data_IF_046665307110
#
_entry.id   IF_046665307110
#
_cell.length_a   1.000
_cell.length_b   1.000
_cell.length_c   1.000
_cell.angle_alpha   90.00
_cell.angle_beta   90.00
_cell.angle_gamma   90.00
#
_symmetry.space_group_name_H-M   'P 1'
#
loop_
_entity.id
_entity.type
_entity.pdbx_description
1 polymer ?
#
# COMPACT_ATOMS: atom_id res chain seq x y z
N UNK A 1 -4.60 -4.14 -12.42
CA UNK A 1 -5.09 -5.32 -11.62
C UNK A 1 -6.19 -5.69 -11.21
N UNK A 2 -6.41 -7.22 -11.57
CA UNK A 2 -7.86 -7.90 -11.83
C UNK A 2 -8.51 -7.16 -10.45
N UNK A 3 -9.71 -7.42 -10.44
CA UNK A 3 -10.36 -7.34 -8.99
C UNK A 3 -10.16 -8.63 -8.37
N UNK A 4 -9.80 -9.83 -8.53
CA UNK A 4 -9.49 -11.11 -7.65
C UNK A 4 -8.27 -10.58 -6.85
N UNK A 5 -7.48 -10.09 -7.89
CA UNK A 5 -6.19 -9.73 -6.94
C UNK A 5 -5.91 -8.79 -6.24
N UNK A 6 -6.68 -7.51 -5.92
CA UNK A 6 -7.14 -6.74 -4.82
C UNK A 6 -7.81 -7.44 -3.89
N UNK A 7 -8.39 -8.51 -3.78
CA UNK A 7 -9.54 -9.03 -2.89
C UNK A 7 -8.71 -10.07 -2.36
N UNK A 8 -7.63 -10.68 -2.97
CA UNK A 8 -6.71 -11.66 -2.16
C UNK A 8 -5.43 -10.70 -1.65
N UNK A 9 -5.17 -9.88 -2.23
CA UNK A 9 -3.83 -8.60 -1.14
C UNK A 9 -4.99 -8.27 0.24
N UNK A 10 -6.61 -7.83 0.09
CA UNK A 10 -7.17 -7.31 1.15
C UNK A 10 -6.91 -8.23 2.30
N UNK A 11 -7.99 -9.40 1.87
CA UNK A 11 -8.02 -10.35 2.76
C UNK A 11 -6.34 -10.99 3.33
N UNK A 12 -5.43 -10.94 2.74
CA UNK A 12 -4.24 -11.10 3.09
C UNK A 12 -3.69 -10.44 4.42
N UNK A 13 -4.05 -9.30 4.18
CA UNK A 13 -3.99 -7.65 4.85
C UNK A 13 -4.51 -7.56 6.11
N UNK A 14 -5.88 -8.34 6.17
CA UNK A 14 -6.23 -8.28 7.46
C UNK A 14 -6.05 -9.06 8.52
N UNK A 15 -4.78 -9.83 8.17
CA UNK A 15 -4.10 -10.58 9.52
C UNK A 15 -3.21 -9.28 10.15
N UNK A 16 -2.60 -8.58 9.29
CA UNK A 16 -1.38 -7.58 10.13
C UNK A 16 -2.21 -6.16 10.54
N UNK A 17 -3.69 -6.13 10.23
CA UNK A 17 -4.49 -5.13 10.56
C UNK A 17 -5.02 -6.04 12.25
N UNK A 18 -5.13 -7.00 12.09
CA UNK A 18 -5.80 -7.80 13.22
C UNK A 18 -4.45 -7.58 14.77
N UNK A 19 -3.21 -7.52 13.79
CA UNK A 19 -2.03 -7.91 14.98
C UNK A 19 -1.95 -6.38 15.33
N UNK A 20 -1.63 -5.54 14.52
CA UNK A 20 -1.93 -3.73 14.69
C UNK A 20 -3.09 -3.86 15.67
N UNK A 21 -4.33 -3.87 15.79
CA UNK A 21 -5.49 -3.64 16.91
C UNK A 21 -4.80 -4.28 17.93
N UNK A 22 -3.89 -5.31 17.80
CA UNK A 22 -3.81 -6.13 19.47
C UNK A 22 -2.54 -4.98 20.01
N UNK A 23 -1.73 -4.97 18.83
CA UNK A 23 -0.62 -4.05 19.38
C UNK A 23 -1.03 -2.90 20.24
N UNK A 24 -2.09 -1.82 19.64
CA UNK A 24 -2.45 -0.86 19.91
C UNK A 24 -3.48 -1.03 21.30
N UNK A 25 -4.26 -2.36 21.83
CA UNK A 25 -4.48 -2.72 22.70
C UNK A 25 -3.97 -2.68 24.12
N UNK A 26 -2.24 -3.78 23.56
CA UNK A 26 -1.49 -3.65 24.46
C UNK A 26 -0.70 -2.85 25.31
N UNK A 27 -0.86 -1.82 24.40
CA UNK A 27 -0.08 -0.38 24.61
C UNK A 27 -1.04 0.52 25.83
N UNK A 28 -2.25 0.35 24.99
CA UNK A 28 -3.14 1.65 25.55
C UNK A 28 -3.31 1.03 27.29
N UNK A 29 -3.76 -0.28 27.09
CA UNK A 29 -3.50 -1.29 28.13
C UNK A 29 -2.60 -1.03 29.49
N UNK A 30 -1.52 -1.18 28.83
CA UNK A 30 -0.09 -0.58 29.80
C UNK A 30 -0.02 0.83 30.18
N UNK A 31 -0.49 1.75 29.18
CA UNK A 31 -0.49 3.36 29.77
C UNK A 31 -1.62 3.50 30.79
N UNK A 32 -2.21 2.85 30.90
CA UNK A 32 -3.75 3.20 31.95
C UNK A 32 -3.09 2.40 32.96
N UNK A 33 -2.72 1.52 33.16
CA UNK A 33 -2.48 0.57 34.28
C UNK A 33 -0.78 1.52 34.97
N UNK A 34 0.52 1.99 34.25
CA UNK A 34 1.09 3.03 34.45
C UNK A 34 0.58 4.42 35.18
N UNK A 35 -0.79 4.49 35.22
CA UNK A 35 -1.24 5.63 35.80
C UNK A 35 -1.74 5.52 37.04
N UNK A 36 -2.44 4.19 37.19
CA UNK A 36 -3.09 3.89 38.69
C UNK A 36 -1.71 3.65 39.85
N UNK A 37 0.10 3.33 39.12
CA UNK A 37 0.87 2.94 39.65
C UNK A 37 1.56 4.13 40.42
N UNK A 38 2.15 4.05 41.25
CA UNK A 38 3.21 4.86 42.24
C UNK A 38 4.53 4.80 41.55
N UNK A 39 5.62 5.56 41.04
CA UNK A 39 6.74 5.11 40.60
C UNK A 39 7.63 5.05 41.05
N UNK A 40 7.16 3.30 42.13
CA UNK A 40 8.42 3.30 42.83
C UNK A 40 9.62 2.51 41.98
N UNK A 41 10.59 2.17 42.34
CA UNK A 41 11.47 0.85 41.78
C UNK A 41 11.04 -0.74 41.35
N UNK A 42 9.79 -0.78 42.37
CA UNK A 42 9.13 -2.27 42.31
C UNK A 42 8.81 -2.10 40.99
N UNK A 43 7.70 -1.08 40.78
CA UNK A 43 6.71 -0.60 39.42
C UNK A 43 7.15 -1.09 38.41
N UNK A 44 8.50 -0.46 37.92
CA UNK A 44 9.36 0.15 37.00
C UNK A 44 9.65 -1.42 36.25
N UNK A 45 10.17 -2.63 37.36
CA UNK A 45 10.43 -3.50 37.15
C UNK A 45 9.39 -4.64 36.32
N UNK A 46 7.78 -3.98 37.75
CA UNK A 46 7.09 -5.07 36.91
C UNK A 46 6.34 -4.32 35.73
N UNK A 47 6.45 -2.99 35.39
CA UNK A 47 5.79 -2.42 33.94
C UNK A 47 6.69 -2.97 33.23
N UNK A 48 8.36 -2.96 33.37
CA UNK A 48 9.73 -3.83 32.38
C UNK A 48 9.15 -5.41 31.87
N UNK A 49 8.57 -5.79 32.82
CA UNK A 49 8.49 -7.18 32.76
C UNK A 49 7.22 -7.41 31.95
N UNK A 50 5.89 -6.66 32.00
CA UNK A 50 5.16 -6.83 31.49
C UNK A 50 4.92 -5.98 30.16
N UNK A 51 5.82 -4.70 29.49
CA UNK A 51 6.38 -5.08 28.59
C UNK A 51 6.84 -6.06 27.52
N UNK A 52 7.94 -6.27 27.89
CA UNK A 52 8.87 -7.70 27.56
C UNK A 52 7.46 -8.67 27.12
N UNK A 53 6.40 -9.09 27.85
CA UNK A 53 6.10 -10.29 27.91
C UNK A 53 4.82 -10.02 26.52
N UNK A 54 4.20 -8.32 26.75
CA UNK A 54 3.01 -7.72 25.78
C UNK A 54 4.38 -7.80 23.95
N UNK A 55 5.54 -7.31 24.50
CA UNK A 55 6.22 -7.28 22.77
C UNK A 55 6.69 -9.03 22.45
N UNK A 56 6.54 -9.72 23.06
CA UNK A 56 6.78 -11.13 22.90
C UNK A 56 5.29 -11.73 22.28
N UNK A 57 3.74 -11.66 22.71
CA UNK A 57 3.04 -11.83 22.49
C UNK A 57 3.25 -11.41 20.91
N UNK A 58 3.06 -9.76 20.71
CA UNK A 58 3.02 -8.98 19.30
C UNK A 58 3.70 -9.87 19.20
N UNK A 59 5.30 -9.99 18.80
CA UNK A 59 6.05 -10.42 17.80
C UNK A 59 5.85 -12.12 17.30
N UNK A 60 5.35 -13.08 18.29
CA UNK A 60 5.02 -13.98 17.65
C UNK A 60 3.57 -13.92 17.11
N UNK A 61 2.28 -13.22 17.55
CA UNK A 61 1.54 -12.67 16.66
C UNK A 61 1.61 -12.30 15.11
N UNK A 62 2.53 -11.52 15.07
CA UNK A 62 3.18 -11.09 13.64
C UNK A 62 4.06 -11.95 12.65
N UNK A 63 5.08 -12.85 13.54
CA UNK A 63 5.53 -14.48 12.69
C UNK A 63 4.17 -14.73 12.28
N UNK A 64 3.73 -15.27 13.02
CA UNK A 64 2.40 -16.10 12.57
C UNK A 64 1.43 -15.61 11.34
N UNK A 65 1.32 -14.02 11.70
CA UNK A 65 0.61 -13.59 10.28
C UNK A 65 1.80 -13.47 9.16
N UNK A 66 2.75 -13.09 9.07
CA UNK A 66 3.38 -13.03 8.39
C UNK A 66 3.78 -14.74 7.81
N UNK A 67 4.19 -15.68 8.50
CA UNK A 67 4.51 -16.84 8.06
C UNK A 67 3.54 -17.47 7.05
N UNK A 68 1.80 -17.39 7.63
CA UNK A 68 0.67 -17.92 6.74
C UNK A 68 0.47 -16.72 5.29
N UNK A 69 0.92 -15.75 5.68
CA UNK A 69 0.89 -14.28 3.63
C UNK A 69 1.84 -15.09 3.31
N UNK A 70 3.20 -16.02 3.47
CA UNK A 70 3.39 -16.51 2.47
C UNK A 70 3.16 -17.11 1.47
N UNK A 71 2.19 -18.08 2.06
CA UNK A 71 1.17 -19.25 1.16
C UNK A 71 0.15 -17.92 -0.02
N UNK A 72 -0.09 -16.99 0.45
CA UNK A 72 -1.18 -16.17 -0.11
C UNK A 72 -0.53 -15.49 -1.41
N UNK A 73 1.04 -14.96 -0.81
CA UNK A 73 1.99 -14.52 -2.24
C UNK A 73 2.01 -15.04 -2.58
N UNK A 74 2.43 -16.60 -2.84
CA UNK A 74 2.92 -17.32 -3.53
C UNK A 74 1.22 -17.44 -4.62
N UNK A 75 0.45 -17.54 -3.84
CA UNK A 75 -0.75 -17.59 -4.78
C UNK A 75 -1.18 -16.98 -5.47
N UNK A 76 -1.11 -15.43 -5.27
CA UNK A 76 -1.48 -13.83 -5.98
C UNK A 76 -0.45 -14.23 -7.26
N UNK A 77 0.82 -14.79 -6.88
CA UNK A 77 2.05 -14.69 -8.25
C UNK A 77 1.71 -15.65 -8.98
N UNK A 78 1.30 -16.74 -8.51
CA UNK A 78 0.88 -17.87 -9.78
C UNK A 78 -0.47 -17.38 -10.29
N UNK A 79 -1.89 -16.14 -9.53
CA UNK A 79 -2.61 -15.89 -10.11
C UNK A 79 -2.36 -14.94 -11.16
N UNK A 80 -1.50 -14.07 -10.94
CA UNK A 80 -0.75 -12.31 -11.78
C UNK A 80 0.08 -13.87 -13.28
N UNK A 81 0.79 -14.52 -12.95
CA UNK A 81 1.32 -15.30 -14.08
C UNK A 81 0.15 -15.87 -14.66
N UNK A 82 -0.66 -16.56 -14.53
CA UNK A 82 -1.79 -17.08 -15.41
C UNK A 82 -2.67 -15.78 -16.10
N UNK A 83 -2.79 -14.82 -15.66
CA UNK A 83 -3.10 -13.81 -16.26
C UNK A 83 -2.55 -13.74 -17.78
N UNK A 84 -0.74 -13.36 -17.49
CA UNK A 84 0.03 -13.37 -18.38
C UNK A 84 -0.06 -14.62 -19.62
N UNK A 85 -0.45 -15.80 -19.31
CA UNK A 85 -0.77 -17.24 -20.12
C UNK A 85 -1.63 -17.48 -20.97
N UNK A 86 -2.81 -16.48 -20.40
CA UNK A 86 -3.97 -15.92 -20.81
C UNK A 86 -4.37 -14.52 -21.56
N UNK A 87 -3.18 -14.28 -21.51
CA UNK A 87 -3.44 -13.22 -22.46
C UNK A 87 -3.69 -12.57 -24.34
N UNK A 88 -4.61 -12.29 -23.93
CA UNK A 88 -4.94 -12.49 -25.67
C UNK A 88 -3.94 -11.62 -26.64
N UNK A 89 -3.38 -10.98 -26.26
CA UNK A 89 -1.96 -10.57 -27.35
C UNK A 89 -1.27 -11.44 -27.54
N UNK A 90 -1.62 -12.83 -27.01
CA UNK A 90 -0.20 -13.86 -27.73
C UNK A 90 -0.89 -14.51 -27.80
N UNK A 91 -2.72 -14.70 -28.40
CA UNK A 91 -2.71 -15.41 -28.76
C UNK A 91 -3.21 -15.67 -30.26
N UNK A 92 -2.70 -15.09 -31.00
CA UNK A 92 -2.17 -15.11 -32.59
C UNK A 92 -1.06 -15.80 -32.65
N UNK A 93 0.13 -15.48 -32.02
CA UNK A 93 1.35 -16.11 -32.14
C UNK A 93 1.51 -17.63 -31.65
N UNK A 94 0.49 -17.64 -30.71
CA UNK A 94 0.07 -19.25 -29.81
C UNK A 94 -0.74 -19.85 -30.82
N UNK A 95 -1.47 -19.74 -31.87
CA UNK A 95 -1.54 -20.41 -32.97
C UNK A 95 -0.81 -21.31 -34.03
N UNK A 96 0.46 -19.98 -34.28
CA UNK A 96 2.03 -20.60 -35.01
C UNK A 96 2.64 -21.28 -34.22
N UNK A 97 3.11 -21.08 -33.02
CA UNK A 97 4.11 -22.19 -32.43
C UNK A 97 3.69 -21.87 -31.15
N UNK A 98 4.40 -22.93 -30.24
CA UNK A 98 3.93 -23.43 -28.84
C UNK A 98 5.21 -22.67 -28.13
N UNK A 99 5.33 -22.28 -26.82
CA UNK A 99 5.97 -21.87 -26.17
C UNK A 99 7.14 -22.89 -25.58
N UNK A 100 8.19 -22.46 -25.61
CA UNK A 100 9.36 -23.96 -25.45
C UNK A 100 9.61 -24.27 -23.64
N UNK A 101 9.98 -25.33 -23.43
CA UNK A 101 9.59 -25.76 -22.44
C UNK A 101 11.29 -25.08 -21.56
N UNK A 102 12.23 -25.08 -22.19
CA UNK A 102 13.17 -23.92 -21.85
C UNK A 102 12.32 -22.42 -21.02
N UNK A 103 12.05 -21.66 -22.14
CA UNK A 103 11.10 -20.31 -21.93
C UNK A 103 9.93 -20.33 -20.62
N UNK A 104 9.01 -21.87 -20.42
CA UNK A 104 7.69 -21.65 -19.53
C UNK A 104 9.07 -22.21 -17.82
N UNK A 105 10.54 -22.94 -18.44
CA UNK A 105 10.89 -22.94 -16.56
C UNK A 105 11.46 -21.84 -16.86
N UNK A 106 12.19 -21.18 -17.55
CA UNK A 106 12.41 -19.43 -17.19
C UNK A 106 11.31 -18.74 -16.49
N UNK A 107 10.37 -18.66 -16.98
CA UNK A 107 9.04 -17.79 -16.41
C UNK A 107 8.78 -18.59 -15.35
N UNK A 108 8.83 -19.80 -15.08
CA UNK A 108 8.37 -20.27 -13.59
C UNK A 108 9.60 -19.89 -12.45
N UNK A 109 10.82 -19.98 -12.82
CA UNK A 109 12.26 -19.94 -12.18
C UNK A 109 11.92 -18.53 -11.53
N UNK A 110 11.69 -17.43 -12.55
CA UNK A 110 11.57 -15.70 -12.20
C UNK A 110 10.37 -15.92 -11.44
N UNK A 111 9.36 -16.54 -11.66
CA UNK A 111 7.83 -16.29 -10.63
C UNK A 111 8.50 -16.60 -9.24
N UNK A 112 8.96 -18.12 -9.11
CA UNK A 112 9.89 -18.26 -7.88
C UNK A 112 10.23 -17.63 -6.97
N UNK A 113 11.63 -16.76 -8.29
CA UNK A 113 12.48 -16.03 -7.56
C UNK A 113 11.69 -14.73 -6.91
N UNK A 114 11.19 -13.83 -7.63
CA UNK A 114 10.34 -13.13 -7.20
C UNK A 114 9.42 -13.41 -5.70
N UNK A 115 8.71 -14.41 -5.77
CA UNK A 115 7.80 -14.72 -4.52
C UNK A 115 8.67 -15.37 -3.42
N UNK A 116 10.27 -15.61 -3.52
CA UNK A 116 10.98 -15.83 -2.53
C UNK A 116 11.60 -14.68 -1.90
N UNK A 117 11.74 -13.66 -2.72
CA UNK A 117 12.44 -12.32 -2.87
C UNK A 117 11.45 -11.84 -1.83
N UNK A 118 10.38 -11.74 -2.00
CA UNK A 118 8.75 -10.60 -1.62
C UNK A 118 8.78 -11.73 -0.24
N UNK A 119 8.91 -12.71 -0.01
CA UNK A 119 9.21 -13.58 1.19
C UNK A 119 9.63 -12.99 2.15
N UNK A 120 11.08 -12.83 1.59
CA UNK A 120 12.37 -12.70 2.58
C UNK A 120 11.91 -11.14 2.65
N UNK A 121 11.61 -10.37 1.91
CA UNK A 121 11.12 -8.56 2.11
C UNK A 121 9.88 -8.91 3.07
N UNK A 122 8.90 -9.66 3.02
CA UNK A 122 7.81 -9.12 4.56
C UNK A 122 8.64 -10.04 5.73
N UNK A 123 8.97 -10.81 5.66
CA UNK A 123 9.92 -11.39 6.91
C UNK A 123 10.69 -10.55 7.20
N UNK A 124 11.81 -9.55 6.41
CA UNK A 124 12.64 -8.26 6.97
C UNK A 124 11.79 -7.25 7.79
N UNK A 125 10.74 -6.78 6.89
CA UNK A 125 9.72 -6.15 7.04
C UNK A 125 9.37 -6.35 8.87
N UNK A 126 9.12 -7.75 9.08
CA UNK A 126 8.12 -7.45 10.65
C UNK A 126 9.24 -7.78 11.59
N UNK A 127 10.87 -8.40 11.12
CA UNK A 127 12.07 -8.45 11.87
C UNK A 127 12.27 -6.71 12.26
N UNK A 128 12.49 -6.18 11.46
CA UNK A 128 12.65 -4.63 11.56
C UNK A 128 11.80 -4.13 11.82
N UNK A 129 10.24 -4.12 11.94
CA UNK A 129 9.48 -3.24 12.55
C UNK A 129 9.84 -3.05 13.90
N UNK A 130 9.72 -1.70 14.35
CA UNK A 130 10.54 -1.28 15.65
C UNK A 130 8.93 -1.48 16.44
N UNK A 131 8.43 -2.83 16.88
CA UNK A 131 7.61 -2.88 17.17
C UNK A 131 7.69 -2.59 19.00
N UNK A 132 9.02 -3.20 19.23
CA UNK A 132 9.95 -2.96 20.57
C UNK A 132 10.26 -1.61 20.82
N UNK A 133 10.45 -0.60 19.66
CA UNK A 133 10.90 0.56 19.79
C UNK A 133 9.71 1.06 20.56
N UNK A 134 8.72 1.30 18.95
CA UNK A 134 7.77 1.77 19.48
C UNK A 134 7.00 1.42 20.59
N UNK A 135 6.65 0.53 20.79
CA UNK A 135 6.19 0.11 22.31
C UNK A 135 6.89 0.71 23.55
N UNK A 136 8.11 0.35 23.62
CA UNK A 136 9.25 1.33 24.85
C UNK A 136 8.90 2.38 24.64
N UNK A 137 8.92 3.27 23.36
CA UNK A 137 8.97 4.78 23.79
C UNK A 137 7.24 5.18 23.99
N UNK A 138 6.80 4.55 23.29
CA UNK A 138 5.07 5.46 24.05
C UNK A 138 5.44 4.54 25.83
N UNK A 139 5.39 3.36 26.01
CA UNK A 139 5.48 3.51 27.73
C UNK A 139 6.88 4.45 28.29
N UNK A 140 7.94 4.76 27.91
CA UNK A 140 8.85 5.76 28.33
C UNK A 140 8.34 6.95 28.54
N UNK A 141 7.53 7.42 27.46
CA UNK A 141 6.78 8.43 27.48
C UNK A 141 5.54 8.96 28.41
N UNK A 142 4.57 8.25 28.43
CA UNK A 142 4.13 7.83 29.92
C UNK A 142 4.44 7.85 30.86
N UNK A 143 5.57 7.01 31.18
CA UNK A 143 6.64 6.99 32.41
C UNK A 143 7.52 8.54 32.77
N UNK A 144 7.58 9.05 32.14
CA UNK A 144 8.90 10.33 32.08
C UNK A 144 7.48 11.27 32.38
N UNK A 145 6.23 11.05 32.06
CA UNK A 145 5.15 12.00 31.93
C UNK A 145 4.16 11.97 33.15
N UNK A 146 4.51 11.28 33.83
CA UNK A 146 3.69 10.60 35.02
C UNK A 146 5.10 11.21 35.91
N UNK A 147 6.66 10.84 35.85
CA UNK A 147 7.32 11.08 36.79
C UNK A 147 7.92 12.38 37.25
N UNK A 148 7.07 13.21 36.14
CA UNK A 148 8.41 14.66 36.00
C UNK A 148 7.36 15.79 36.39
N UNK A 149 5.97 15.27 36.67
CA UNK A 149 4.54 16.37 37.05
C UNK A 149 4.37 17.38 36.46
N UNK A 150 4.69 17.55 34.95
CA UNK A 150 5.26 18.36 34.36
C UNK A 150 3.35 18.86 33.71
N UNK A 151 2.62 17.85 33.51
CA UNK A 151 1.20 17.61 33.10
C UNK A 151 0.75 16.77 33.79
N UNK A 152 -0.38 17.27 33.69
CA UNK A 152 -1.46 16.19 34.06
C UNK A 152 -1.42 14.73 34.16
N UNK A 153 -1.56 13.80 34.76
CA UNK A 153 -1.42 12.53 34.67
C UNK A 153 -2.76 12.19 33.14
N UNK A 154 -3.73 12.82 32.99
CA UNK A 154 -4.77 11.99 32.00
C UNK A 154 -4.22 13.01 30.83
N UNK A 155 -3.72 14.45 30.46
CA UNK A 155 -3.37 15.01 29.33
C UNK A 155 -2.05 14.44 28.34
N UNK A 156 -1.11 13.46 29.74
CA UNK A 156 0.01 12.94 29.21
C UNK A 156 -0.58 11.29 28.62
N UNK A 157 -1.00 10.91 29.35
CA UNK A 157 -1.81 9.17 28.98
C UNK A 157 -2.75 9.74 27.83
N UNK A 158 -3.25 10.90 27.40
CA UNK A 158 -4.44 10.71 26.44
C UNK A 158 -3.32 10.61 25.10
N UNK A 159 -2.15 11.58 25.54
CA UNK A 159 -1.26 11.98 23.78
C UNK A 159 -0.58 10.74 23.80
N UNK A 160 -0.34 10.11 24.76
CA UNK A 160 0.94 8.58 24.67
C UNK A 160 -0.12 7.74 23.68
N UNK A 161 -1.71 7.34 24.47
CA UNK A 161 -2.68 7.06 23.73
C UNK A 161 -3.16 7.17 22.10
N UNK A 162 -3.42 8.68 21.55
CA UNK A 162 -3.21 9.32 20.68
C UNK A 162 -2.48 8.97 19.53
N UNK A 163 -0.69 9.24 20.01
CA UNK A 163 0.40 8.77 18.99
C UNK A 163 0.27 7.13 18.87
N UNK A 164 -0.04 6.69 19.73
CA UNK A 164 0.29 5.12 19.96
C UNK A 164 -1.13 4.65 18.70
N UNK A 165 -2.32 5.24 18.56
CA UNK A 165 -3.12 4.99 17.45
C UNK A 165 -3.06 5.48 16.38
N UNK A 166 -2.51 6.91 16.66
CA UNK A 166 -1.92 7.53 15.12
C UNK A 166 -1.07 6.60 14.74
N UNK A 167 0.03 6.27 15.00
CA UNK A 167 1.30 5.50 14.35
C UNK A 167 0.99 4.33 13.88
N UNK A 168 0.48 3.13 14.67
CA UNK A 168 0.36 1.79 14.93
C UNK A 168 1.79 1.44 14.74
N UNK A 169 1.73 0.36 14.37
CA UNK A 169 3.47 -0.76 14.10
C UNK A 169 3.80 0.17 12.44
N UNK A 170 4.83 0.71 12.93
CA UNK A 170 5.79 1.09 12.00
C UNK A 170 7.19 0.35 11.24
N UNK A 171 7.18 0.31 10.25
CA UNK A 171 8.50 0.11 9.94
C UNK A 171 9.94 1.11 9.89
N UNK A 172 10.62 1.22 10.60
CA UNK A 172 12.05 2.35 10.47
C UNK A 172 12.99 1.79 9.56
N UNK A 173 12.91 3.05 8.16
CA UNK A 173 14.13 2.70 7.43
C UNK A 173 15.36 3.51 7.81
N UNK A 174 16.36 2.56 7.11
CA UNK A 174 17.80 3.47 7.66
C UNK A 174 18.17 4.57 7.29
N UNK A 175 16.96 5.76 6.36
CA UNK A 175 17.13 6.84 5.76
C UNK A 175 16.35 7.38 7.17
N UNK A 176 16.17 7.06 8.22
CA UNK A 176 14.84 7.63 8.95
C UNK A 176 13.47 8.10 8.75
N UNK A 177 13.13 7.49 7.72
CA UNK A 177 11.97 7.39 7.17
C UNK A 177 11.11 6.21 8.07
N UNK A 178 9.65 6.51 7.97
CA UNK A 178 8.82 5.96 9.07
C UNK A 178 7.48 5.58 8.41
N UNK A 179 7.19 4.32 7.85
CA UNK A 179 6.33 3.83 7.20
C UNK A 179 4.94 3.01 8.22
N UNK A 180 3.98 3.13 7.89
CA UNK A 180 3.21 1.67 8.76
C UNK A 180 3.59 0.63 7.98
N UNK A 181 3.65 -0.14 9.04
CA UNK A 181 3.47 -1.93 8.41
C UNK A 181 2.77 -2.37 7.24
N UNK A 182 1.70 -2.35 7.54
CA UNK A 182 0.13 -2.78 6.90
C UNK A 182 0.74 -2.29 5.25
N UNK A 183 1.15 -0.84 5.42
CA UNK A 183 1.09 0.12 3.86
C UNK A 183 2.52 -0.60 3.39
N UNK A 184 3.60 -0.81 4.15
CA UNK A 184 5.03 -1.29 3.69
C UNK A 184 4.47 -2.79 2.94
N UNK A 185 4.19 -3.75 3.68
CA UNK A 185 3.38 -5.06 3.27
C UNK A 185 2.90 -5.34 1.83
N UNK A 186 1.72 -4.39 1.99
CA UNK A 186 0.82 -4.21 0.63
C UNK A 186 1.98 -4.00 -0.38
N UNK A 187 2.63 -2.88 -0.80
CA UNK A 187 2.99 -1.88 -1.24
C UNK A 187 4.32 -3.00 -1.93
N UNK A 188 4.95 -3.81 -0.70
CA UNK A 188 6.09 -4.83 -1.96
C UNK A 188 5.23 -6.18 -2.57
N UNK A 189 3.64 -6.72 -2.14
CA UNK A 189 2.97 -7.73 -2.48
C UNK A 189 2.73 -7.35 -3.99
N UNK A 190 1.82 -5.71 -4.29
CA UNK A 190 1.83 -5.32 -5.28
C UNK A 190 2.71 -5.48 -6.44
N UNK A 191 3.69 -4.84 -5.98
CA UNK A 191 5.02 -4.56 -6.20
C UNK A 191 5.53 -6.04 -7.59
N UNK A 192 5.62 -6.96 -6.54
CA UNK A 192 5.83 -8.06 -7.14
C UNK A 192 4.94 -9.05 -8.03
N UNK A 193 3.51 -8.78 -7.97
CA UNK A 193 2.42 -8.99 -8.49
C UNK A 193 3.09 -8.23 -9.90
N UNK A 194 3.38 -7.22 -9.91
CA UNK A 194 3.71 -5.50 -10.86
C UNK A 194 5.01 -6.50 -12.05
N UNK A 195 5.91 -6.98 -11.14
CA UNK A 195 7.33 -7.27 -11.68
C UNK A 195 6.80 -8.51 -12.82
N UNK A 196 6.00 -9.80 -12.17
CA UNK A 196 5.82 -10.63 -12.83
C UNK A 196 5.25 -10.74 -14.00
N UNK A 197 4.22 -9.64 -13.89
CA UNK A 197 2.75 -9.35 -15.11
C UNK A 197 3.75 -8.96 -16.09
N UNK A 198 4.73 -7.95 -15.90
CA UNK A 198 5.60 -7.15 -16.56
C UNK A 198 6.48 -8.17 -17.48
N UNK A 199 7.51 -8.36 -16.73
CA UNK A 199 8.66 -9.53 -16.59
C UNK A 199 8.60 -11.23 -17.40
N UNK A 200 7.97 -11.46 -17.01
CA UNK A 200 6.89 -12.48 -17.60
C UNK A 200 6.32 -12.23 -19.29
N UNK A 201 5.76 -11.34 -19.13
CA UNK A 201 5.11 -10.82 -20.44
C UNK A 201 6.01 -10.84 -21.24
N UNK A 202 7.45 -9.98 -20.90
CA UNK A 202 8.42 -9.53 -21.67
C UNK A 202 9.15 -11.07 -22.17
N UNK A 203 9.02 -11.95 -21.27
CA UNK A 203 9.87 -12.77 -21.56
C UNK A 203 9.21 -14.25 -22.39
N UNK A 204 7.87 -14.15 -22.49
CA UNK A 204 6.62 -14.85 -23.32
C UNK A 204 6.94 -13.92 -24.35
N UNK A 205 6.58 -12.44 -24.54
CA UNK A 205 7.04 -12.72 -26.08
C UNK A 205 8.31 -12.16 -26.63
N UNK A 206 9.60 -12.21 -25.67
CA UNK A 206 10.97 -12.72 -26.48
C UNK A 206 10.98 -14.09 -26.99
N UNK A 207 10.48 -14.65 -26.56
CA UNK A 207 10.10 -16.35 -27.24
C UNK A 207 9.29 -16.18 -28.12
N UNK A 208 8.36 -15.41 -28.23
CA UNK A 208 7.28 -15.52 -29.54
C UNK A 208 8.09 -14.39 -30.55
N UNK A 209 9.35 -14.02 -30.80
CA UNK A 209 9.82 -12.59 -31.28
C UNK A 209 8.64 -11.42 -31.34
N UNK A 210 8.39 -11.21 -30.38
CA UNK A 210 7.87 -9.48 -30.30
C UNK A 210 8.92 -9.07 -29.53
N UNK A 211 8.58 -7.66 -30.78
CA UNK A 211 9.92 -6.66 -31.19
C UNK A 211 9.30 -5.20 -30.42
N UNK A 212 8.19 -5.34 -29.51
CA UNK A 212 8.34 -3.65 -29.02
C UNK A 212 7.20 -4.23 -27.17
N UNK A 213 6.95 -2.93 -26.95
CA UNK A 213 6.13 -2.70 -25.55
C UNK A 213 5.41 -1.95 -25.53
N UNK A 214 4.00 -2.65 -25.19
CA UNK A 214 3.13 -1.45 -25.79
C UNK A 214 2.82 -1.00 -23.68
N UNK A 215 2.75 0.56 -22.96
CA UNK A 215 2.36 0.72 -21.71
C UNK A 215 0.82 0.38 -21.49
N UNK A 216 0.59 -0.01 -20.40
CA UNK A 216 -0.50 -0.39 -19.82
C UNK A 216 -1.21 1.40 -19.48
N UNK A 217 -2.38 1.49 -19.97
CA UNK A 217 -2.87 3.13 -19.53
C UNK A 217 -4.13 3.09 -18.78
N UNK A 218 -4.73 3.86 -17.56
CA UNK A 218 -5.91 4.44 -17.01
C UNK A 218 -5.76 5.83 -16.44
N UNK A 219 -7.27 5.96 -16.70
CA UNK A 219 -7.95 7.03 -16.83
C UNK A 219 -7.58 8.58 -15.62
N UNK A 220 -6.76 7.74 -14.45
CA UNK A 220 -6.50 9.08 -13.75
C UNK A 220 -4.12 8.63 -13.55
N UNK A 221 -3.82 8.75 -14.88
CA UNK A 221 -2.50 8.61 -14.51
C UNK A 221 -1.61 9.92 -13.91
N UNK A 222 -0.92 9.45 -13.41
CA UNK A 222 0.44 10.51 -12.69
C UNK A 222 0.30 12.00 -14.26
N UNK A 223 0.78 13.00 -13.91
CA UNK A 223 1.25 13.87 -15.11
C UNK A 223 2.72 13.54 -15.82
N UNK A 224 3.38 12.66 -15.15
CA UNK A 224 4.72 12.38 -15.73
C UNK A 224 4.43 11.29 -16.39
N UNK A 225 3.36 10.55 -16.45
CA UNK A 225 3.71 9.39 -16.83
C UNK A 225 1.67 9.15 -18.57
N UNK A 226 1.30 10.25 -17.93
CA UNK A 226 0.12 10.32 -18.60
C UNK A 226 0.67 10.86 -20.16
N UNK A 227 1.44 11.25 -20.71
CA UNK A 227 1.93 11.71 -21.97
C UNK A 227 2.09 10.07 -23.17
N UNK A 228 2.60 9.54 -21.96
CA UNK A 228 3.09 7.73 -22.25
C UNK A 228 2.17 6.69 -22.69
N UNK A 229 1.47 7.10 -21.94
CA UNK A 229 0.43 5.52 -20.92
C UNK A 229 -0.23 5.29 -22.25
N UNK A 230 -0.38 3.67 -22.58
CA UNK A 230 -1.18 3.27 -23.50
C UNK A 230 -0.25 3.89 -24.75
N UNK A 231 0.68 4.14 -25.40
CA UNK A 231 1.95 3.80 -26.17
C UNK A 231 2.70 2.99 -26.71
N UNK A 232 3.16 2.37 -27.31
CA UNK A 232 3.84 1.70 -28.16
C UNK A 232 5.73 1.87 -28.25
N UNK A 233 6.64 1.07 -27.29
CA UNK A 233 7.97 1.61 -27.51
C UNK A 233 8.83 0.48 -28.28
N UNK A 234 9.58 1.11 -29.06
CA UNK A 234 10.43 -0.41 -29.19
C UNK A 234 11.38 -0.86 -27.84
N UNK A 235 12.06 -1.72 -27.89
CA UNK A 235 12.94 -2.74 -26.67
C UNK A 235 13.99 -1.60 -26.29
N UNK A 236 14.51 -0.89 -27.72
CA UNK A 236 15.43 -0.08 -26.82
C UNK A 236 15.01 1.23 -26.54
N UNK A 237 13.75 1.78 -27.25
CA UNK A 237 13.18 3.04 -26.07
C UNK A 237 12.46 2.78 -25.15
N UNK A 238 12.21 1.61 -24.78
CA UNK A 238 11.64 1.09 -23.16
C UNK A 238 12.98 1.06 -22.37
N UNK A 239 14.11 0.82 -23.14
CA UNK A 239 15.06 0.89 -21.85
C UNK A 239 16.14 2.03 -21.60
N UNK A 240 15.82 3.16 -22.22
CA UNK A 240 15.89 4.30 -22.22
C UNK A 240 14.34 5.47 -21.83
N UNK A 241 13.57 5.01 -21.20
CA UNK A 241 12.37 5.27 -20.87
C UNK A 241 12.92 4.44 -19.08
N UNK A 242 13.46 3.62 -18.93
CA UNK A 242 13.63 2.92 -17.74
C UNK A 242 15.07 3.49 -16.91
N UNK A 243 16.15 4.37 -17.72
CA UNK A 243 16.81 4.89 -17.50
C UNK A 243 17.11 6.20 -17.44
N UNK A 244 15.96 6.79 -17.48
CA UNK A 244 15.78 8.28 -17.54
C UNK A 244 16.34 8.92 -18.72
N UNK A 245 16.75 8.29 -19.98
CA UNK A 245 17.30 9.04 -20.85
C UNK A 245 15.71 9.41 -22.10
N UNK A 246 15.83 10.68 -23.05
CA UNK A 246 15.18 10.51 -24.10
C UNK A 246 14.91 9.17 -25.05
N UNK A 247 13.56 9.74 -25.53
CA UNK A 247 13.33 8.01 -25.88
C UNK A 247 12.17 8.36 -27.06
N UNK A 248 11.69 7.89 -28.12
CA UNK A 248 10.67 7.56 -28.87
C UNK A 248 9.61 6.48 -28.92
N UNK A 249 8.27 6.92 -29.27
CA UNK A 249 7.44 6.00 -29.34
C UNK A 249 7.83 5.30 -30.62
N UNK A 250 6.95 4.05 -31.13
CA UNK A 250 7.33 3.26 -32.59
C UNK A 250 6.10 4.63 -33.73
N UNK A 251 5.48 5.38 -33.50
CA UNK A 251 5.12 6.59 -33.84
C UNK A 251 6.19 7.29 -34.95
N UNK A 252 7.39 7.36 -34.05
CA UNK A 252 8.21 8.81 -34.22
C UNK A 252 8.45 9.71 -33.11
N UNK A 253 7.58 9.80 -32.69
CA UNK A 253 7.07 11.10 -31.11
C UNK A 253 7.98 11.33 -30.20
N UNK A 254 8.81 11.90 -30.03
CA UNK A 254 10.06 12.12 -29.17
C UNK A 254 9.28 12.70 -27.99
N UNK A 255 9.80 12.07 -26.76
CA UNK A 255 9.12 12.09 -25.45
C UNK A 255 10.95 12.88 -24.95
N UNK A 256 10.58 13.41 -23.52
CA UNK A 256 11.76 13.92 -22.87
C UNK A 256 11.78 12.67 -21.49
N UNK A 257 13.02 13.07 -21.28
CA UNK A 257 13.34 11.81 -19.76
C UNK A 257 12.22 12.24 -18.69
N UNK A 258 11.77 10.81 -18.11
CA UNK A 258 10.92 10.41 -17.20
C UNK A 258 12.23 10.02 -16.05
N UNK A 259 11.88 10.96 -15.09
CA UNK A 259 12.25 10.72 -13.49
C UNK A 259 11.78 9.32 -13.27
N UNK A 260 10.64 9.04 -13.24
CA UNK A 260 10.23 7.73 -12.43
C UNK A 260 9.97 6.37 -13.64
N UNK A 261 10.79 5.68 -13.33
CA UNK A 261 10.80 4.32 -14.23
C UNK A 261 9.34 3.51 -13.83
N UNK A 262 8.86 3.07 -15.66
CA UNK A 262 7.61 2.29 -15.02
C UNK A 262 7.43 0.88 -14.36
N UNK A 263 6.85 0.53 -13.64
CA UNK A 263 6.80 -0.61 -12.48
C UNK A 263 6.69 0.37 -11.30
N UNK A 264 7.62 1.19 -11.35
CA UNK A 264 8.75 1.48 -9.75
C UNK A 264 7.93 2.65 -9.01
N UNK A 265 8.00 3.11 -7.92
CA UNK A 265 7.54 4.16 -7.38
C UNK A 265 6.27 4.53 -7.00
N UNK A 266 5.55 3.36 -6.63
CA UNK A 266 3.78 3.51 -7.02
C UNK A 266 3.45 3.82 -8.58
N UNK A 267 3.92 3.90 -9.63
CA UNK A 267 3.64 3.75 -11.00
C UNK A 267 2.80 2.12 -10.78
N UNK A 268 1.63 2.71 -11.56
CA UNK A 268 0.17 1.75 -11.97
C UNK A 268 0.65 0.63 -12.92
N UNK A 269 1.83 1.82 -13.95
CA UNK A 269 1.52 1.16 -15.17
C UNK A 269 2.85 0.04 -15.61
N UNK A 270 2.54 -0.83 -16.28
CA UNK A 270 3.43 -1.90 -17.19
C UNK A 270 3.45 -2.30 -18.19
N UNK A 271 4.80 -2.60 -18.44
CA UNK A 271 4.77 -2.56 -19.95
C UNK A 271 5.11 -4.06 -20.42
N UNK A 272 3.88 -4.32 -21.71
CA UNK A 272 3.60 -5.64 -21.78
C UNK A 272 4.14 -5.85 -23.52
N UNK A 273 4.31 -6.79 -23.69
CA UNK A 273 5.29 -7.52 -24.97
C UNK A 273 3.93 -6.99 -25.82
N UNK A 274 4.55 -6.60 -27.01
CA UNK A 274 4.04 -5.74 -28.25
C UNK A 274 4.27 -6.50 -29.73
N UNK A 275 3.81 -7.22 -30.60
CA UNK A 275 4.66 -7.31 -32.13
C UNK A 275 3.78 -6.16 -32.80
N UNK A 276 4.54 -5.76 -33.68
CA UNK A 276 4.55 -4.53 -34.54
C UNK A 276 3.51 -5.52 -35.73
N UNK A 277 3.98 -6.53 -36.04
CA UNK A 277 3.21 -7.58 -37.06
C UNK A 277 2.00 -8.26 -36.44
N UNK A 278 1.84 -8.47 -35.54
CA UNK A 278 0.54 -9.17 -35.01
C UNK A 278 -0.65 -8.65 -34.29
N UNK A 279 0.38 -7.50 -32.99
CA UNK A 279 -0.72 -7.31 -32.10
C UNK A 279 -1.34 -5.80 -33.03
N UNK A 280 -2.66 -5.52 -31.45
CA UNK A 280 -3.43 -3.91 -32.24
C UNK A 280 -2.99 -3.66 -30.81
N UNK A 281 -2.77 -2.08 -30.72
CA UNK A 281 -2.72 -1.06 -29.46
C UNK A 281 -4.36 -1.50 -28.99
N UNK A 282 -4.39 -1.64 -27.43
CA UNK A 282 -5.27 -2.02 -26.53
C UNK A 282 -6.31 -0.22 -26.56
N UNK A 283 -5.26 0.53 -26.76
CA UNK A 283 -5.74 2.00 -26.06
C UNK A 283 -5.64 2.85 -27.59
N UNK A 284 -7.40 3.35 -28.12
CA UNK A 284 -7.00 4.72 -28.95
C UNK A 284 -6.69 5.82 -28.47
N UNK A 285 -5.67 6.63 -29.89
CA UNK A 285 -5.39 7.66 -29.62
C UNK A 285 -6.70 8.91 -28.65
N UNK A 286 -7.34 8.52 -29.11
CA UNK A 286 -9.45 9.36 -29.27
C UNK A 286 -9.25 8.79 -27.53
N UNK A 287 -9.30 7.42 -27.26
CA UNK A 287 -9.54 7.24 -25.76
C UNK A 287 -8.37 7.98 -25.05
N UNK A 288 -7.35 7.86 -24.64
CA UNK A 288 -5.78 8.74 -24.70
C UNK A 288 -6.08 10.18 -24.44
N UNK A 289 -6.55 10.63 -25.30
CA UNK A 289 -7.01 12.11 -25.30
C UNK A 289 -8.68 12.42 -24.69
N UNK A 290 -9.21 11.74 -24.42
CA UNK A 290 -10.35 11.70 -23.74
C UNK A 290 -10.14 11.77 -22.54
N UNK A 291 -9.59 10.46 -21.76
CA UNK A 291 -8.81 10.68 -20.79
C UNK A 291 -7.93 11.77 -20.14
N UNK A 292 -6.84 12.08 -20.98
CA UNK A 292 -5.88 13.30 -20.32
C UNK A 292 -6.94 14.61 -20.23
N UNK A 293 -8.08 14.67 -21.47
CA UNK A 293 -9.04 16.24 -21.06
C UNK A 293 -9.68 15.76 -20.31
N UNK A 294 -10.24 14.77 -19.79
CA UNK A 294 -11.17 14.66 -18.44
C UNK A 294 -10.61 14.98 -17.01
N UNK A 295 -9.09 13.91 -17.22
CA UNK A 295 -8.70 14.86 -15.93
C UNK A 295 -7.77 15.81 -15.52
N UNK A 296 -7.27 16.87 -16.94
CA UNK A 296 -7.55 18.21 -16.91
C UNK A 296 -8.63 18.90 -16.35
N UNK A 297 -9.54 18.75 -16.87
CA UNK A 297 -10.98 19.01 -16.66
C UNK A 297 -11.37 19.41 -15.26
N UNK A 298 -10.64 18.37 -14.22
CA UNK A 298 -11.36 17.80 -13.27
C UNK A 298 -11.94 18.41 -12.30
N UNK A 299 -12.26 18.96 -10.76
CA UNK A 299 -13.77 19.34 -10.47
C UNK A 299 -13.37 20.26 -9.07
N UNK A 300 -13.84 20.91 -8.90
CA UNK A 300 -14.24 21.49 -8.01
C UNK A 300 -14.39 21.32 -6.59
N UNK A 301 -13.88 21.49 -5.29
CA UNK A 301 -13.70 20.99 -4.54
C UNK A 301 -13.16 21.88 -3.30
N UNK A 302 -14.97 22.43 -2.20
CA UNK A 302 -14.30 23.05 -1.36
C UNK A 302 -13.59 24.54 -1.92
N UNK A 303 -14.22 25.21 -3.22
CA UNK A 303 -14.46 26.25 -3.89
C UNK A 303 -12.38 26.13 -4.34
N UNK A 304 -11.54 25.29 -4.48
CA UNK A 304 -10.59 24.62 -4.75
C UNK A 304 -10.04 23.51 -6.29
N UNK A 305 -10.27 23.98 -7.21
CA UNK A 305 -9.82 22.93 -8.53
C UNK A 305 -9.04 21.93 -8.44
N UNK A 306 -9.35 20.97 -8.96
CA UNK A 306 -8.32 19.82 -8.24
C UNK A 306 -8.43 18.58 -9.95
N UNK A 307 -7.31 18.27 -10.57
CA UNK A 307 -7.23 17.07 -11.45
C UNK A 307 -7.87 16.02 -10.99
N UNK A 308 -8.40 14.68 -11.69
CA UNK A 308 -8.95 13.88 -11.25
C UNK A 308 -8.20 13.16 -10.89
N UNK A 309 -6.80 13.34 -10.91
CA UNK A 309 -5.41 12.09 -10.72
C UNK A 309 -5.37 13.10 -9.09
N UNK A 310 -5.43 14.56 -9.34
CA UNK A 310 -5.20 14.86 -7.57
C UNK A 310 -6.38 14.67 -6.95
N UNK A 311 -7.47 15.00 -7.41
CA UNK A 311 -8.52 14.43 -6.53
C UNK A 311 -8.65 12.92 -5.86
N UNK A 312 -7.91 11.94 -6.68
CA UNK A 312 -7.93 10.63 -6.12
C UNK A 312 -6.97 10.38 -5.23
N UNK A 313 -5.65 11.61 -5.09
CA UNK A 313 -4.58 11.55 -4.24
C UNK A 313 -5.08 12.14 -2.98
N UNK A 314 -6.19 12.84 -2.72
CA UNK A 314 -7.43 13.69 -1.52
C UNK A 314 -8.13 12.64 -1.37
N UNK A 315 -8.50 11.82 -1.34
CA UNK A 315 -9.24 10.18 -1.55
C UNK A 315 -8.41 9.53 -0.59
N UNK A 316 -7.13 9.25 -1.30
CA UNK A 316 -6.30 8.61 -0.19
C UNK A 316 -5.93 8.67 0.82
N UNK A 317 -5.35 10.14 1.30
CA UNK A 317 -5.58 11.27 2.18
C UNK A 317 -6.45 11.07 3.59
N UNK A 318 -7.83 11.04 3.27
CA UNK A 318 -8.73 10.79 3.95
C UNK A 318 -9.36 9.80 4.01
N UNK A 319 -9.03 8.37 3.33
CA UNK A 319 -8.84 7.28 4.05
C UNK A 319 -7.84 6.85 4.73
N UNK A 320 -6.72 7.70 4.81
CA UNK A 320 -5.47 7.29 5.50
C UNK A 320 -5.77 7.57 6.90
N UNK A 321 -6.30 8.95 7.24
CA UNK A 321 -6.88 9.91 8.13
C UNK A 321 -7.59 9.05 8.69
N UNK A 322 -8.85 8.51 7.93
CA UNK A 322 -10.22 7.41 9.13
C UNK A 322 -9.63 6.96 9.45
N UNK A 323 -8.46 5.63 8.95
CA UNK A 323 -7.81 4.84 9.20
C UNK A 323 -7.63 5.15 10.95
N UNK A 324 -6.75 6.23 10.66
CA UNK A 324 -6.12 6.77 11.82
C UNK A 324 -6.34 6.89 12.87
N UNK A 325 -8.08 7.59 12.63
CA UNK A 325 -8.53 8.32 13.82
C UNK A 325 -9.53 7.07 13.69
N UNK A 326 -9.52 5.87 13.64
CA UNK A 326 -10.42 4.66 14.03
C UNK A 326 -9.44 4.20 14.88
N UNK A 327 -8.03 3.74 14.16
CA UNK A 327 -7.33 3.18 15.24
C UNK A 327 -6.68 3.90 16.79
N UNK A 328 -7.39 5.59 16.72
CA UNK A 328 -6.89 5.99 18.08
C UNK A 328 -8.12 5.37 18.32
N UNK A 329 -9.26 5.92 17.71
CA UNK A 329 -10.83 5.89 18.76
C UNK A 329 -10.71 4.13 19.23
N UNK A 330 -10.01 3.23 18.68
CA UNK A 330 -9.34 1.85 19.42
C UNK A 330 -8.58 1.66 20.34
N UNK A 331 -7.69 2.39 20.52
CA UNK A 331 -7.07 2.95 21.34
C UNK A 331 -7.39 3.23 22.89
N UNK A 332 -7.87 4.59 22.65
CA UNK A 332 -9.45 5.35 23.26
C UNK A 332 -10.18 4.07 23.96
N UNK A 333 -10.63 3.42 23.34
CA UNK A 333 -11.71 2.55 23.94
C UNK A 333 -10.72 1.49 25.20
N UNK A 334 -9.93 0.90 24.58
CA UNK A 334 -9.01 0.12 25.28
C UNK A 334 -8.28 0.74 26.68
N UNK A 335 -8.38 2.49 26.95
CA UNK A 335 -7.99 3.11 27.66
C UNK A 335 -9.07 3.42 28.89
N UNK A 336 -10.50 3.39 28.24
CA UNK A 336 -11.89 3.68 28.61
C UNK A 336 -12.11 5.47 28.52
N UNK A 337 -11.01 6.06 27.78
CA UNK A 337 -11.11 7.49 27.28
C UNK A 337 -12.66 7.71 26.10
N UNK A 338 -13.84 7.97 26.97
CA UNK A 338 -14.62 7.90 25.57
C UNK A 338 -15.06 9.15 25.13
N UNK A 339 -14.37 10.47 26.03
CA UNK A 339 -14.47 11.96 25.19
C UNK A 339 -13.37 11.68 24.10
N UNK A 340 -12.47 11.18 24.34
CA UNK A 340 -11.13 11.18 23.10
C UNK A 340 -12.17 9.81 22.09
N UNK A 341 -12.38 8.85 21.96
CA UNK A 341 -13.59 8.16 20.94
C UNK A 341 -14.60 9.29 20.56
N UNK A 342 -14.93 10.10 20.90
CA UNK A 342 -16.44 10.95 20.49
C UNK A 342 -15.48 12.15 19.70
N UNK A 343 -14.85 12.15 20.15
CA UNK A 343 -13.77 13.34 19.24
C UNK A 343 -13.24 12.79 18.28
N UNK A 344 -12.72 11.66 18.20
CA UNK A 344 -12.48 10.84 16.98
C UNK A 344 -13.50 10.18 16.03
N UNK A 345 -14.98 9.84 16.51
CA UNK A 345 -16.00 9.90 15.90
C UNK A 345 -16.58 11.16 15.38
N UNK A 346 -16.16 12.34 15.85
CA UNK A 346 -16.42 13.96 14.89
C UNK A 346 -15.57 13.97 13.94
N UNK A 347 -14.37 13.85 13.97
CA UNK A 347 -13.93 13.64 13.00
C UNK A 347 -13.96 12.95 11.75
N UNK A 348 -13.88 11.70 12.43
CA UNK A 348 -14.07 10.47 11.40
C UNK A 348 -15.09 10.87 10.51
N UNK A 349 -16.62 11.31 10.63
CA UNK A 349 -17.91 11.96 10.35
C UNK A 349 -17.36 13.05 9.14
N UNK A 350 -16.99 14.07 9.82
CA UNK A 350 -16.13 15.02 9.07
C UNK A 350 -16.23 14.44 8.09
N UNK A 351 -14.77 13.52 8.13
CA UNK A 351 -13.76 13.64 7.10
C UNK A 351 -14.54 12.31 6.09
N UNK A 352 -15.55 11.60 6.14
CA UNK A 352 -16.22 10.45 5.55
C UNK A 352 -17.36 11.57 5.16
N UNK A 353 -17.56 12.41 5.06
CA UNK A 353 -18.71 13.58 5.03
C UNK A 353 -17.90 14.39 3.46
N UNK A 354 -16.24 14.61 3.66
CA UNK A 354 -15.65 14.90 2.68
C UNK A 354 -15.33 14.27 1.40
N UNK A 355 -14.90 12.99 2.02
CA UNK A 355 -14.67 11.75 0.91
C UNK A 355 -15.66 11.89 -0.06
N UNK A 356 -16.94 11.55 0.72
CA UNK A 356 -18.05 11.49 -0.47
C UNK A 356 -18.36 12.64 -1.22
N UNK A 357 -18.13 13.89 -0.96
CA UNK A 357 -18.03 15.15 -1.90
C UNK A 357 -16.82 15.43 -2.38
N UNK A 358 -15.62 14.75 -2.43
CA UNK A 358 -14.65 14.44 -3.54
C UNK A 358 -14.99 13.24 -4.42
N UNK A 359 -15.75 12.52 -4.01
CA UNK A 359 -16.10 11.05 -4.81
C UNK A 359 -17.21 11.10 -5.69
N UNK A 360 -18.47 12.10 -5.21
CA UNK A 360 -19.67 12.63 -6.00
C UNK A 360 -19.00 13.71 -6.98
N UNK A 361 -17.99 15.17 -6.60
CA UNK A 361 -17.77 15.36 -7.82
C UNK A 361 -16.75 15.55 -8.66
N UNK A 362 -15.65 14.87 -8.29
CA UNK A 362 -14.77 13.69 -9.20
C UNK A 362 -14.96 12.72 -9.90
N UNK A 363 -16.63 11.89 -9.78
CA UNK A 363 -16.97 10.70 -10.25
C UNK A 363 -16.15 9.49 -9.92
N UNK A 364 -15.16 9.88 -8.74
CA UNK A 364 -14.69 8.53 -8.40
C UNK A 364 -15.17 7.65 -7.63
N UNK A 365 -15.09 6.44 -8.24
CA UNK A 365 -15.95 5.53 -7.31
C UNK A 365 -14.96 4.97 -5.40
N UNK A 366 -15.75 5.39 -4.31
CA UNK A 366 -15.86 5.38 -3.33
C UNK A 366 -14.75 3.87 -2.64
N UNK A 367 -13.95 3.64 -2.19
CA UNK A 367 -13.15 2.82 -2.17
C UNK A 367 -13.16 2.21 -0.37
N UNK A 368 -14.72 2.29 0.24
CA UNK A 368 -14.67 2.13 1.44
C UNK A 368 -14.03 0.99 2.33
N UNK A 369 -13.45 0.04 1.48
CA UNK A 369 -13.04 -1.33 2.17
C UNK A 369 -11.64 -1.13 2.70
N UNK A 370 -10.90 0.32 2.26
CA UNK A 370 -9.63 0.90 2.45
C UNK A 370 -9.78 1.73 3.81
N UNK A 371 -11.02 1.85 4.41
CA UNK A 371 -11.26 2.63 5.36
C UNK A 371 -11.77 1.82 6.62
N UNK A 372 -11.57 0.48 6.64
CA UNK A 372 -11.93 -0.59 7.60
C UNK A 372 -10.95 -0.71 8.52
N UNK A 373 -11.04 -0.32 9.49
CA UNK A 373 -10.50 -0.79 10.68
C UNK A 373 -10.43 -1.92 11.67
N UNK A 374 -9.92 -2.98 11.83
CA UNK A 374 -10.41 -4.03 12.95
C UNK A 374 -10.18 -3.88 14.17
N UNK A 375 -11.51 -4.01 14.84
CA UNK A 375 -11.98 -3.86 16.77
C UNK A 375 -12.61 -2.10 16.87
N UNK A 376 -12.70 -1.40 15.68
CA UNK A 376 -13.16 -0.40 15.85
C UNK A 376 -14.59 -0.44 15.78
N UNK A 377 -15.28 0.37 16.93
CA UNK A 377 -17.01 0.11 17.72
C UNK A 377 -17.47 1.39 16.91
N UNK A 378 -18.23 2.35 16.14
CA UNK A 378 -18.55 3.46 16.46
C UNK A 378 -19.32 3.78 17.48
N UNK A 379 -18.99 5.07 18.16
CA UNK A 379 -20.04 5.99 19.08
C UNK A 379 -20.43 6.85 18.84
N UNK A 380 -21.87 7.06 19.24
CA UNK A 380 -23.03 8.11 18.92
C UNK A 380 -22.18 9.20 19.43
N UNK A 381 -22.21 10.80 18.71
CA UNK A 381 -21.81 11.76 18.95
C UNK A 381 -22.91 12.55 19.76
N UNK A 382 -22.31 12.80 20.52
CA UNK A 382 -23.51 14.01 21.53
C UNK A 382 -23.46 15.85 20.81
#
# INVERSE_FOLDING_TARGET
>A
MGDNLNKAINYMMKRFEEVNTFFIEKVAEQIMAIGELNPTSINRIAIMTEMGTNINDITQRLAIATNTSLRDVFKIYQAALDDVYTDQRFTQALKQQSISSEAKARITQYTQSVSIQTAKTLTNLSNTTAVSESYRTAIDTAVMAVSSGMTDYQSATRDAIKQIGYNGMQVVYESGYHRRLDTAIRQNVIDGANQIAQNCSIMMGDELGYDAYELSAHARSAPDHEPIQGRVFSKADFNNIQNGLPFRDIDGTLYRAIRRPIGEWNCMHIAMSFSTQYSKRRYTDAQLKQWAADNAKGCDIEGKHYSIYEAGQLMREIETEIRRQKDVAVAAQYAGDDALRQSCQKKINSLARKYNTVAQESGITPRRDRMTVQGFKPVKVK
#
